data_IF_700170549821
#
_entry.id   IF_700170549821
#
_cell.length_a   1.000
_cell.length_b   1.000
_cell.length_c   1.000
_cell.angle_alpha   90.00
_cell.angle_beta   90.00
_cell.angle_gamma   90.00
#
_symmetry.space_group_name_H-M   'P 1'
#
loop_
_entity.id
_entity.type
_entity.pdbx_description
1 polymer ?
#
# COMPACT_ATOMS: atom_id res chain seq x y z
N UNK A 1 -22.46 -10.93 20.53
CA UNK A 1 -22.92 -10.39 19.81
C UNK A 1 -21.29 -9.33 19.61
N UNK A 2 -20.94 -8.89 18.86
CA UNK A 2 -19.24 -8.20 18.79
C UNK A 2 -19.31 -6.93 18.18
N UNK A 3 -18.90 -6.39 18.51
CA UNK A 3 -18.07 -5.05 17.65
C UNK A 3 -17.70 -5.35 16.31
N UNK A 4 -17.51 -4.61 15.67
CA UNK A 4 -16.83 -4.93 14.30
C UNK A 4 -15.79 -3.92 13.71
N UNK A 5 -14.51 -4.76 13.49
CA UNK A 5 -13.43 -3.89 12.72
C UNK A 5 -13.86 -4.14 11.19
N UNK A 6 -13.50 -3.04 10.90
CA UNK A 6 -13.81 -3.35 9.15
C UNK A 6 -12.43 -2.79 8.81
N UNK A 7 -11.46 -4.02 8.13
CA UNK A 7 -10.40 -3.44 7.27
C UNK A 7 -10.18 -3.49 6.00
N UNK A 8 -10.07 -1.77 5.59
CA UNK A 8 -10.15 -1.35 4.39
C UNK A 8 -8.86 -1.11 3.71
N UNK A 9 -8.32 -1.86 2.62
CA UNK A 9 -7.08 -2.34 1.99
C UNK A 9 -7.56 -1.41 0.12
N UNK A 10 -6.24 -1.41 -0.36
CA UNK A 10 -6.01 -1.18 -1.52
C UNK A 10 -7.39 -1.91 -2.66
N UNK A 11 -7.58 -3.24 -2.89
CA UNK A 11 -8.34 -3.61 -3.42
C UNK A 11 -9.96 -3.09 -3.25
N UNK A 12 -10.53 -2.20 -2.03
CA UNK A 12 -11.62 -1.29 -1.85
C UNK A 12 -11.77 -0.05 -3.27
N UNK A 13 -10.49 0.36 -2.74
CA UNK A 13 -10.00 1.48 -3.97
C UNK A 13 -10.28 1.39 -5.44
N UNK A 14 -9.63 0.00 -5.41
CA UNK A 14 -9.61 -0.23 -7.17
C UNK A 14 -10.60 -1.27 -7.36
N UNK A 15 -11.70 -1.61 -6.52
CA UNK A 15 -12.99 -2.19 -7.02
C UNK A 15 -14.24 -0.75 -7.42
N UNK A 16 -13.38 0.11 -6.98
CA UNK A 16 -13.83 1.92 -7.07
C UNK A 16 -13.98 2.17 -8.75
N UNK A 17 -13.03 1.39 -9.37
CA UNK A 17 -11.96 1.69 -10.55
C UNK A 17 -10.83 2.72 -10.30
N UNK A 18 -10.40 3.52 -8.77
CA UNK A 18 -9.64 4.26 -9.05
C UNK A 18 -8.21 3.76 -9.01
N UNK A 19 -7.16 4.32 -9.46
CA UNK A 19 -5.93 3.41 -10.00
C UNK A 19 -4.79 3.57 -9.05
N UNK A 20 -5.19 2.92 -7.88
CA UNK A 20 -4.20 3.57 -6.63
C UNK A 20 -3.12 2.16 -6.35
N UNK A 21 -2.77 1.37 -7.71
CA UNK A 21 -2.01 0.15 -7.70
C UNK A 21 -0.22 0.59 -7.54
N UNK A 22 0.70 0.13 -6.98
CA UNK A 22 1.79 0.62 -7.21
C UNK A 22 1.80 0.73 -8.49
N UNK A 23 1.60 -0.15 -9.74
CA UNK A 23 1.30 0.14 -11.26
C UNK A 23 1.69 1.30 -11.41
N UNK A 24 0.14 1.91 -10.97
CA UNK A 24 -0.42 3.24 -11.35
C UNK A 24 0.12 4.42 -11.32
N UNK A 25 1.47 4.07 -9.79
CA UNK A 25 2.12 4.91 -9.40
C UNK A 25 3.26 5.12 -10.44
N UNK A 26 3.71 4.03 -10.51
CA UNK A 26 4.69 3.79 -11.57
C UNK A 26 4.47 4.40 -12.59
N UNK A 27 3.89 4.04 -13.68
CA UNK A 27 3.06 4.76 -14.84
C UNK A 27 2.88 5.85 -14.71
N UNK A 28 1.95 6.64 -13.27
CA UNK A 28 2.24 8.39 -13.48
C UNK A 28 2.83 8.86 -13.21
N UNK A 29 4.24 8.37 -12.54
CA UNK A 29 5.58 8.82 -12.22
C UNK A 29 6.46 8.92 -13.77
N UNK A 30 6.46 8.12 -14.20
CA UNK A 30 7.19 8.22 -15.31
C UNK A 30 7.15 9.20 -16.68
N UNK A 31 5.38 8.81 -17.01
CA UNK A 31 4.70 10.02 -17.93
C UNK A 31 5.14 11.61 -17.17
N UNK A 32 4.53 11.75 -15.80
CA UNK A 32 4.75 13.13 -14.99
C UNK A 32 5.99 13.20 -15.54
N UNK A 33 6.84 12.71 -15.39
CA UNK A 33 8.62 12.98 -15.59
C UNK A 33 9.27 13.12 -16.69
N UNK A 34 8.75 12.04 -17.57
CA UNK A 34 8.40 12.60 -19.23
C UNK A 34 8.12 13.99 -19.72
N UNK A 35 6.51 13.78 -19.60
CA UNK A 35 6.44 15.63 -19.68
C UNK A 35 7.09 16.50 -19.80
N UNK A 36 7.58 16.92 -18.18
CA UNK A 36 8.85 17.48 -17.79
C UNK A 36 9.31 17.67 -19.00
N UNK A 37 10.17 16.36 -19.46
CA UNK A 37 11.18 16.07 -20.21
C UNK A 37 11.22 16.83 -21.49
N UNK A 38 10.11 16.37 -21.95
CA UNK A 38 9.27 16.97 -23.35
C UNK A 38 9.51 18.62 -23.21
N UNK A 39 8.66 19.30 -22.47
CA UNK A 39 8.71 20.91 -21.76
C UNK A 39 10.09 21.22 -21.60
N UNK A 40 10.81 21.07 -21.16
CA UNK A 40 11.81 21.34 -20.82
C UNK A 40 13.48 20.72 -21.39
N UNK A 41 13.16 19.62 -21.99
CA UNK A 41 14.07 19.46 -23.38
C UNK A 41 15.32 18.75 -21.99
N UNK A 42 15.06 18.27 -20.83
CA UNK A 42 15.64 17.97 -19.41
C UNK A 42 14.82 17.59 -18.57
N UNK A 43 15.02 16.13 -17.55
CA UNK A 43 14.45 16.05 -16.59
C UNK A 43 15.38 15.65 -15.32
N UNK A 44 15.17 15.68 -14.39
CA UNK A 44 16.19 15.43 -13.29
C UNK A 44 15.84 15.40 -11.75
N UNK A 45 15.79 14.04 -11.02
CA UNK A 45 15.49 14.26 -9.48
C UNK A 45 16.15 13.57 -9.17
N UNK A 46 16.02 12.68 -7.96
CA UNK A 46 16.60 11.94 -7.00
C UNK A 46 16.34 10.90 -7.71
N UNK A 47 15.67 9.97 -8.44
CA UNK A 47 15.95 8.76 -9.22
C UNK A 47 15.76 8.50 -10.47
N UNK A 48 15.84 9.41 -11.14
CA UNK A 48 15.80 9.56 -12.36
C UNK A 48 16.81 10.89 -13.01
N UNK A 49 17.59 10.53 -14.19
CA UNK A 49 17.62 11.87 -15.07
C UNK A 49 16.88 11.68 -16.68
N UNK A 50 16.35 11.83 -17.51
CA UNK A 50 16.15 11.99 -18.70
C UNK A 50 16.43 13.87 -19.62
N UNK A 51 17.38 13.19 -20.42
CA UNK A 51 18.13 13.97 -21.13
C UNK A 51 18.64 13.26 -22.53
N UNK A 52 18.62 14.79 -23.47
CA UNK A 52 18.81 14.60 -25.12
C UNK A 52 20.23 14.92 -24.82
N UNK A 53 20.99 13.91 -26.00
CA UNK A 53 22.52 14.09 -25.81
C UNK A 53 22.98 15.54 -26.78
N UNK A 54 21.94 15.96 -27.28
CA UNK A 54 22.10 17.64 -28.12
C UNK A 54 21.06 18.38 -27.82
N UNK A 55 21.62 19.36 -26.91
CA UNK A 55 21.01 20.30 -26.75
C UNK A 55 20.39 21.40 -27.63
N UNK A 56 18.84 21.10 -28.13
CA UNK A 56 18.66 21.82 -28.88
C UNK A 56 17.34 21.36 -29.29
N UNK A 57 16.98 19.77 -29.27
CA UNK A 57 15.96 18.78 -29.94
C UNK A 57 14.92 19.63 -29.19
N UNK A 58 13.52 19.54 -29.90
CA UNK A 58 12.13 18.78 -29.15
C UNK A 58 11.79 17.67 -29.61
N UNK A 59 11.60 17.73 -28.11
CA UNK A 59 10.85 15.73 -28.59
C UNK A 59 9.17 16.01 -28.28
N UNK A 60 9.13 16.09 -29.63
CA UNK A 60 7.49 15.97 -30.35
C UNK A 60 6.89 14.71 -30.04
N UNK A 61 5.55 14.29 -29.64
CA UNK A 61 5.43 13.26 -30.42
C UNK A 61 3.59 13.45 -30.35
N UNK A 62 3.28 12.30 -30.95
CA UNK A 62 1.74 12.16 -31.87
C UNK A 62 0.96 12.19 -30.63
N UNK A 63 1.28 11.25 -29.41
CA UNK A 63 0.60 11.32 -28.77
C UNK A 63 1.22 10.91 -27.11
N UNK A 64 0.72 11.38 -25.77
CA UNK A 64 1.65 10.83 -24.42
C UNK A 64 0.84 9.75 -24.30
N UNK A 65 2.41 8.92 -23.51
CA UNK A 65 2.58 7.70 -23.12
C UNK A 65 1.47 8.00 -21.83
N UNK A 66 1.05 6.45 -21.65
CA UNK A 66 0.14 6.44 -20.63
C UNK A 66 0.99 5.20 -19.44
N UNK A 67 1.58 4.37 -20.25
CA UNK A 67 2.44 3.57 -19.03
C UNK A 67 4.43 3.82 -19.16
N UNK A 68 4.86 3.45 -18.04
CA UNK A 68 6.61 3.68 -17.86
C UNK A 68 7.26 3.31 -18.63
N UNK A 69 6.37 1.90 -20.02
CA UNK A 69 6.84 1.18 -20.53
C UNK A 69 6.63 2.17 -22.21
N UNK A 70 5.75 2.60 -22.83
CA UNK A 70 5.49 3.67 -22.93
C UNK A 70 6.56 4.57 -22.89
N UNK A 71 6.91 5.21 -22.23
CA UNK A 71 7.83 6.22 -21.77
C UNK A 71 9.43 5.38 -21.95
N UNK A 72 9.70 4.21 -21.15
CA UNK A 72 10.94 3.65 -21.65
C UNK A 72 11.26 3.06 -22.85
N UNK A 73 9.49 2.76 -24.08
CA UNK A 73 10.33 2.39 -25.10
C UNK A 73 10.17 3.48 -26.36
N UNK A 74 9.86 4.59 -26.10
CA UNK A 74 10.06 5.87 -26.65
C UNK A 74 11.57 6.99 -26.87
N UNK A 75 11.95 6.59 -25.23
CA UNK A 75 13.31 7.28 -25.26
C UNK A 75 14.01 6.26 -25.90
N UNK A 76 13.97 4.68 -25.89
CA UNK A 76 15.08 3.56 -26.27
C UNK A 76 14.54 3.61 -27.84
N UNK A 77 13.57 4.16 -28.57
CA UNK A 77 13.87 4.51 -30.23
C UNK A 77 14.81 5.71 -30.44
N UNK A 78 14.88 6.48 -30.08
CA UNK A 78 15.63 7.82 -29.98
C UNK A 78 16.87 7.67 -29.74
N UNK A 79 18.29 7.35 -30.42
CA UNK A 79 20.13 7.15 -30.59
C UNK A 79 19.98 8.47 -29.58
N UNK A 80 19.50 9.50 -29.45
CA UNK A 80 19.58 11.02 -29.23
C UNK A 80 19.12 11.09 -27.30
N UNK A 81 18.00 9.87 -26.81
CA UNK A 81 17.71 10.39 -25.82
C UNK A 81 18.48 8.92 -24.62
N UNK A 82 18.30 9.61 -23.62
CA UNK A 82 18.57 8.48 -22.67
C UNK A 82 17.87 8.47 -21.10
N UNK A 83 17.50 7.66 -20.49
CA UNK A 83 17.31 7.71 -18.71
C UNK A 83 18.49 7.62 -18.22
N UNK A 84 18.87 8.03 -17.29
CA UNK A 84 19.74 7.48 -16.38
C UNK A 84 19.20 7.49 -15.03
N UNK A 85 19.14 6.19 -14.81
CA UNK A 85 18.84 5.71 -13.32
C UNK A 85 19.66 6.14 -11.87
N UNK A 86 19.18 7.12 -11.50
CA UNK A 86 20.29 7.72 -10.36
C UNK A 86 20.46 7.08 -8.97
N UNK A 87 18.95 6.67 -8.95
CA UNK A 87 18.39 5.77 -7.87
C UNK A 87 18.39 4.08 -8.49
N UNK A 88 19.18 3.14 -7.51
CA UNK A 88 19.40 1.68 -7.78
C UNK A 88 18.54 1.09 -7.43
N UNK A 89 17.99 1.86 -6.28
CA UNK A 89 16.74 0.94 -5.93
C UNK A 89 15.50 1.50 -6.67
N UNK A 90 15.34 2.71 -7.22
CA UNK A 90 13.95 2.95 -8.14
C UNK A 90 14.34 2.00 -9.69
N UNK A 91 15.56 1.65 -10.43
CA UNK A 91 15.34 1.12 -11.16
C UNK A 91 15.24 -0.70 -11.00
N UNK A 92 15.95 -0.84 -9.79
CA UNK A 92 15.35 -2.44 -9.25
C UNK A 92 13.77 -2.73 -8.87
N UNK A 93 13.48 -1.78 -8.66
CA UNK A 93 11.39 -1.76 -9.36
C UNK A 93 10.85 -1.75 -10.43
N UNK A 94 11.51 -0.72 -11.17
CA UNK A 94 11.06 -1.17 -12.92
C UNK A 94 11.94 -1.70 -13.20
N UNK A 95 12.84 -2.93 -12.88
CA UNK A 95 13.14 -4.47 -13.80
C UNK A 95 12.21 -5.23 -13.13
N UNK A 96 11.93 -5.85 -11.58
CA UNK A 96 11.32 -6.34 -11.09
C UNK A 96 9.77 -6.13 -11.32
N UNK A 97 8.85 -5.08 -11.80
CA UNK A 97 7.69 -4.77 -12.43
C UNK A 97 8.01 -5.62 -13.31
N UNK A 98 8.90 -5.05 -14.23
CA UNK A 98 8.77 -5.97 -15.96
C UNK A 98 8.59 -7.35 -15.88
N UNK A 99 9.64 -7.91 -14.98
CA UNK A 99 9.31 -9.36 -15.14
C UNK A 99 8.27 -10.07 -14.32
N UNK A 100 7.91 -9.54 -13.30
CA UNK A 100 6.42 -9.95 -12.50
C UNK A 100 5.44 -9.47 -12.63
N UNK A 101 5.33 -8.11 -13.55
CA UNK A 101 3.93 -7.82 -13.66
C UNK A 101 3.62 -6.85 -12.11
N UNK A 102 4.20 -6.91 -11.02
CA UNK A 102 3.73 -6.81 -9.67
C UNK A 102 4.98 -6.61 -8.91
N UNK A 103 4.91 -4.96 -8.09
CA UNK A 103 6.03 -5.06 -7.00
C UNK A 103 5.65 -4.59 -5.73
N UNK A 104 6.67 -5.08 -4.87
CA UNK A 104 6.19 -4.50 -3.34
C UNK A 104 6.87 -3.98 -2.83
N UNK A 105 6.93 -2.61 -3.23
CA UNK A 105 8.03 -1.40 -2.71
C UNK A 105 8.51 -1.42 -1.41
N UNK A 106 7.70 -1.63 -0.26
CA UNK A 106 8.25 -1.89 0.97
C UNK A 106 9.22 -2.60 0.69
N UNK A 107 8.48 -4.00 0.95
CA UNK A 107 9.27 -5.01 0.62
C UNK A 107 10.61 -5.24 0.06
N UNK A 108 10.76 -4.76 -1.28
CA UNK A 108 11.99 -4.09 -2.16
C UNK A 108 12.85 -3.43 -1.48
N UNK A 109 12.41 -2.52 -0.52
CA UNK A 109 13.38 -1.78 0.13
C UNK A 109 13.73 -1.99 1.35
N UNK A 110 13.34 -3.03 2.24
CA UNK A 110 13.63 -3.62 3.41
C UNK A 110 14.54 -4.95 2.82
N UNK A 111 14.50 -5.48 1.40
CA UNK A 111 15.28 -6.81 1.11
C UNK A 111 16.73 -5.93 0.36
N UNK A 112 16.93 -4.37 0.08
CA UNK A 112 17.63 -3.64 0.12
C UNK A 112 18.73 -3.56 1.37
N UNK A 113 17.89 -2.86 2.27
CA UNK A 113 18.65 -2.69 3.73
C UNK A 113 19.19 -4.06 4.09
N UNK A 114 18.74 -4.73 4.44
CA UNK A 114 19.54 -6.20 4.94
C UNK A 114 20.52 -6.49 3.66
N UNK A 115 20.13 -6.53 2.61
CA UNK A 115 21.61 -7.32 2.24
C UNK A 115 22.69 -5.77 2.38
N UNK A 116 22.35 -4.95 2.62
CA UNK A 116 23.48 -3.95 2.30
C UNK A 116 23.89 -3.94 3.84
N UNK A 117 23.22 -3.78 5.07
CA UNK A 117 23.42 -4.16 6.52
C UNK A 117 24.58 -5.93 6.61
N UNK A 118 23.91 -6.54 5.81
CA UNK A 118 24.46 -7.93 6.25
C UNK A 118 25.84 -8.41 5.20
N UNK A 119 26.38 -7.56 3.67
CA UNK A 119 27.03 -7.52 2.93
C UNK A 119 28.65 -7.15 3.71
N UNK A 120 29.63 -7.86 4.00
CA UNK A 120 30.66 -7.61 4.49
C UNK A 120 31.78 -6.91 3.32
N UNK A 121 31.43 -6.84 2.20
CA UNK A 121 32.44 -6.20 1.53
C UNK A 121 31.97 -4.44 1.09
N UNK A 122 30.88 -4.17 2.05
CA UNK A 122 30.84 -3.07 1.82
C UNK A 122 31.46 -1.69 3.36
N UNK A 123 31.93 -1.14 3.38
CA UNK A 123 32.93 -0.69 4.74
C UNK A 123 32.10 0.27 5.10
N UNK A 124 31.45 1.25 4.32
CA UNK A 124 30.43 2.71 4.58
C UNK A 124 29.06 2.20 4.65
N UNK A 125 28.84 0.98 5.49
CA UNK A 125 27.03 0.50 5.20
C UNK A 125 26.12 1.74 5.68
N UNK A 126 26.23 2.70 6.56
CA UNK A 126 25.49 3.75 6.54
C UNK A 126 25.11 4.54 6.05
N UNK A 127 26.44 5.00 5.19
CA UNK A 127 26.22 6.29 4.15
C UNK A 127 25.21 5.37 3.28
N UNK A 128 25.68 4.37 2.64
CA UNK A 128 24.96 3.71 1.81
C UNK A 128 23.24 3.60 1.75
N UNK A 129 22.82 3.04 3.09
CA UNK A 129 21.65 3.21 3.96
C UNK A 129 21.30 4.40 4.12
N UNK A 130 21.79 5.40 4.63
CA UNK A 130 21.46 6.71 4.17
C UNK A 130 20.97 7.41 2.92
N UNK A 131 21.71 7.12 1.82
CA UNK A 131 21.29 6.93 0.83
C UNK A 131 19.96 6.67 0.09
N UNK A 132 20.21 5.18 0.38
CA UNK A 132 19.00 4.14 0.52
C UNK A 132 17.72 4.95 0.97
N UNK A 133 17.33 5.14 2.13
CA UNK A 133 16.60 6.22 3.00
C UNK A 133 16.13 7.53 2.22
N UNK A 134 17.07 8.18 1.60
CA UNK A 134 16.28 9.23 0.90
C UNK A 134 15.82 9.49 -0.21
N UNK A 135 16.28 7.84 -1.13
CA UNK A 135 15.78 7.59 -2.26
C UNK A 135 14.21 7.37 -1.99
N UNK A 136 14.12 6.89 -0.94
CA UNK A 136 12.73 5.81 -0.43
C UNK A 136 12.00 6.71 -0.20
N UNK A 137 12.17 8.28 0.68
CA UNK A 137 11.59 9.25 0.78
C UNK A 137 10.74 9.87 -0.21
N UNK A 138 12.00 10.51 -1.15
CA UNK A 138 11.70 10.68 -2.15
C UNK A 138 10.55 9.85 -2.95
N UNK A 139 10.22 9.00 -3.18
CA UNK A 139 9.33 8.00 -3.90
C UNK A 139 8.12 8.11 -2.60
N UNK A 140 7.58 8.22 -1.50
CA UNK A 140 6.79 8.66 -0.64
C UNK A 140 6.56 9.62 -1.31
N UNK A 141 7.19 11.01 -1.10
CA UNK A 141 6.75 12.34 -1.74
C UNK A 141 5.93 12.13 -2.67
N UNK A 142 6.77 11.50 -3.69
CA UNK A 142 6.04 11.49 -5.08
C UNK A 142 4.69 10.50 -4.96
N UNK A 143 4.63 9.18 -3.94
CA UNK A 143 3.23 8.72 -3.94
C UNK A 143 2.67 9.86 -3.25
N UNK A 144 2.72 10.40 -2.85
CA UNK A 144 1.28 11.49 -1.83
C UNK A 144 0.83 12.16 -2.52
N UNK A 145 1.91 12.80 -3.37
CA UNK A 145 1.90 13.94 -4.61
C UNK A 145 0.06 12.87 -5.60
N UNK A 146 0.88 12.02 -5.75
CA UNK A 146 0.38 10.65 -6.76
C UNK A 146 -1.56 10.89 -6.57
N UNK A 147 -1.37 10.45 -5.33
CA UNK A 147 -2.53 10.26 -4.39
C UNK A 147 -3.40 11.05 -4.12
N UNK A 148 -2.99 12.49 -3.99
CA UNK A 148 -3.54 13.48 -3.65
C UNK A 148 -4.25 13.75 -5.00
N UNK A 149 -3.53 13.43 -6.51
CA UNK A 149 -4.51 13.75 -7.89
C UNK A 149 -5.31 12.70 -7.74
N UNK A 150 -5.25 11.45 -7.27
CA UNK A 150 -6.55 10.55 -6.70
C UNK A 150 -7.65 10.97 -6.46
N UNK A 151 -7.39 11.94 -5.08
CA UNK A 151 -8.38 11.88 -3.98
C UNK A 151 -9.84 13.10 -4.62
N UNK A 152 -8.69 14.18 -5.63
CA UNK A 152 -9.63 14.96 -6.59
C UNK A 152 -10.61 14.20 -7.40
N UNK A 153 -10.43 13.15 -8.19
CA UNK A 153 -11.57 12.71 -8.68
C UNK A 153 -12.31 11.36 -8.05
N UNK A 154 -12.38 11.43 -6.55
CA UNK A 154 -12.85 10.30 -5.84
C UNK A 154 -14.27 10.52 -5.91
N UNK A 155 -15.01 11.35 -6.24
CA UNK A 155 -16.33 12.17 -6.03
C UNK A 155 -17.04 11.92 -7.56
N UNK A 156 -15.88 11.69 -8.44
CA UNK A 156 -16.73 11.07 -9.60
C UNK A 156 -16.68 9.78 -10.21
N UNK A 157 -15.94 9.03 -9.47
CA UNK A 157 -16.77 7.82 -9.89
C UNK A 157 -17.47 7.38 -8.77
N UNK A 158 -18.34 6.13 -9.53
CA UNK A 158 -19.41 5.57 -9.15
C UNK A 158 -19.38 4.96 -7.77
N UNK A 159 -19.95 5.05 -6.61
CA UNK A 159 -19.91 4.33 -5.34
C UNK A 159 -20.44 2.89 -5.63
N UNK A 160 -19.42 2.18 -5.18
CA UNK A 160 -19.78 0.76 -4.94
C UNK A 160 -20.85 0.08 -4.47
N UNK A 161 -22.13 -0.81 -5.19
CA UNK A 161 -23.34 -1.38 -4.47
C UNK A 161 -23.33 -2.03 -3.61
N UNK A 162 -22.96 -1.72 -2.31
CA UNK A 162 -22.81 -2.64 -1.10
C UNK A 162 -23.71 -3.02 -0.93
N UNK A 163 -25.04 -2.39 -1.04
CA UNK A 163 -26.94 -3.05 -0.28
C UNK A 163 -27.13 -4.18 -1.29
N UNK A 164 -26.44 -4.54 -2.29
CA UNK A 164 -26.97 -5.74 -3.42
C UNK A 164 -27.84 -6.89 -2.52
N UNK A 165 -28.07 -7.25 -3.19
CA UNK A 165 -28.89 -9.04 -2.69
C UNK A 165 -27.82 -10.20 -3.03
N UNK A 166 -27.08 -10.23 -3.89
CA UNK A 166 -26.03 -10.44 -4.65
C UNK A 166 -24.70 -10.87 -3.36
N UNK A 167 -24.65 -9.63 -2.69
CA UNK A 167 -23.54 -9.60 -1.97
C UNK A 167 -23.91 -9.89 -0.43
N UNK A 168 -22.99 -9.93 0.62
CA UNK A 168 -23.37 -9.91 2.05
C UNK A 168 -22.24 -8.87 2.25
N UNK A 169 -21.40 -7.57 1.12
CA UNK A 169 -20.66 -6.46 1.76
C UNK A 169 -21.20 -5.64 2.82
N UNK A 170 -22.81 -5.39 2.58
CA UNK A 170 -23.07 -4.71 3.63
C UNK A 170 -23.22 -4.89 5.39
N UNK A 171 -22.75 -6.24 5.30
CA UNK A 171 -22.38 -6.34 6.72
C UNK A 171 -21.04 -5.86 7.10
N UNK A 172 -20.00 -4.98 6.11
CA UNK A 172 -18.87 -4.65 6.55
C UNK A 172 -19.24 -3.05 7.12
N UNK A 173 -20.58 -2.47 6.23
CA UNK A 173 -20.14 -1.37 6.78
C UNK A 173 -21.45 -0.60 7.00
N UNK A 174 -22.76 -1.83 7.61
CA UNK A 174 -23.78 -1.83 8.22
C UNK A 174 -23.83 -2.58 9.23
N UNK A 175 -24.37 -1.64 10.80
CA UNK A 175 -24.66 -2.30 11.58
C UNK A 175 -26.16 -3.08 11.67
N UNK A 176 -26.66 -4.23 12.59
CA UNK A 176 -27.93 -4.97 12.47
C UNK A 176 -28.81 -4.10 13.61
N UNK A 177 -27.71 -4.03 14.43
CA UNK A 177 -28.79 -3.51 16.37
C UNK A 177 -27.49 -2.20 15.99
N UNK A 178 -28.00 -1.24 16.94
CA UNK A 178 -28.01 0.18 17.88
C UNK A 178 -26.78 -0.32 18.79
N UNK A 179 -26.62 -1.60 19.45
CA UNK A 179 -25.59 -1.38 20.82
C UNK A 179 -24.24 -2.32 20.42
N UNK A 180 -24.26 -1.63 18.99
CA UNK A 180 -22.30 -1.82 18.66
C UNK A 180 -22.26 -1.08 17.45
N UNK A 181 -20.62 -1.12 18.07
CA UNK A 181 -19.59 0.20 17.13
C UNK A 181 -19.29 -0.55 15.67
N UNK A 182 -18.83 0.26 14.93
CA UNK A 182 -17.86 -0.13 13.92
C UNK A 182 -16.94 0.54 13.63
N UNK A 183 -15.47 0.29 13.94
CA UNK A 183 -14.29 1.06 13.38
C UNK A 183 -13.97 0.59 11.64
N UNK A 184 -13.48 1.69 11.22
CA UNK A 184 -13.04 1.33 10.08
C UNK A 184 -11.50 1.35 10.07
N UNK A 185 -10.66 0.29 10.13
CA UNK A 185 -9.20 0.39 10.33
C UNK A 185 -8.72 0.88 8.44
N UNK A 186 -8.35 1.87 8.04
CA UNK A 186 -8.35 2.81 6.60
C UNK A 186 -6.57 1.98 6.67
N UNK A 187 -6.59 1.16 5.78
CA UNK A 187 -4.86 1.33 5.09
C UNK A 187 -4.55 1.80 4.13
N UNK A 188 -5.41 2.49 3.38
CA UNK A 188 -5.36 3.80 1.77
C UNK A 188 -4.94 4.83 2.81
N UNK A 189 -4.10 5.38 2.01
CA UNK A 189 -3.55 6.85 1.90
C UNK A 189 -5.06 7.79 1.53
N UNK A 190 -5.74 7.29 0.66
CA UNK A 190 -7.14 7.85 -0.13
C UNK A 190 -7.96 8.10 1.43
N UNK A 191 -9.14 9.12 0.61
CA UNK A 191 -10.14 9.54 1.45
C UNK A 191 -11.71 8.77 1.03
N UNK A 192 -11.31 7.61 0.21
CA UNK A 192 -12.44 6.91 -0.12
C UNK A 192 -13.72 6.65 0.41
N UNK A 193 -13.40 5.88 2.05
CA UNK A 193 -14.65 5.98 3.15
C UNK A 193 -15.28 7.10 3.15
N UNK A 194 -14.58 8.21 3.44
CA UNK A 194 -15.37 9.54 3.75
C UNK A 194 -15.95 10.39 2.59
N UNK A 195 -15.27 10.02 1.78
CA UNK A 195 -15.81 11.51 -0.03
C UNK A 195 -17.02 10.16 -0.38
N UNK A 196 -17.26 9.10 -0.07
CA UNK A 196 -18.20 8.27 -0.38
C UNK A 196 -19.17 7.65 0.16
N UNK A 197 -19.34 8.15 1.25
CA UNK A 197 -20.27 7.95 2.50
C UNK A 197 -20.32 6.35 2.86
N UNK A 198 -19.44 5.65 3.24
CA UNK A 198 -19.14 4.83 3.76
C UNK A 198 -19.29 4.36 5.30
N UNK A 199 -18.35 5.33 5.80
CA UNK A 199 -18.13 5.68 7.36
C UNK A 199 -18.45 7.79 7.78
N UNK A 200 -18.80 7.66 8.61
CA UNK A 200 -18.33 8.86 9.54
C UNK A 200 -16.72 9.00 9.88
N UNK A 201 -16.16 10.26 9.52
CA UNK A 201 -14.88 10.90 9.86
C UNK A 201 -14.33 9.85 11.28
N UNK A 202 -15.32 10.03 12.30
CA UNK A 202 -14.86 9.65 13.72
C UNK A 202 -15.20 8.28 13.72
N UNK A 203 -15.48 7.34 12.79
CA UNK A 203 -15.07 5.86 12.58
C UNK A 203 -14.00 5.32 11.96
N UNK A 204 -13.29 6.40 11.93
CA UNK A 204 -12.04 5.68 10.35
C UNK A 204 -10.51 5.99 11.64
N UNK A 205 -10.02 4.95 11.55
CA UNK A 205 -8.71 4.89 12.18
C UNK A 205 -7.93 5.42 11.10
N UNK A 206 -7.21 6.15 10.43
CA UNK A 206 -6.22 6.29 9.36
C UNK A 206 -4.82 5.45 9.70
N UNK A 207 -4.52 4.22 9.53
CA UNK A 207 -3.41 3.82 10.62
C UNK A 207 -2.08 3.92 9.56
N UNK A 208 -2.28 4.61 8.21
CA UNK A 208 -0.99 4.68 7.83
C UNK A 208 -1.17 6.30 7.40
N UNK A 209 -1.68 7.11 8.14
CA UNK A 209 -1.71 7.99 7.47
C UNK A 209 -2.75 8.85 6.49
N UNK A 210 -2.95 10.01 5.76
CA UNK A 210 -3.82 10.14 4.58
C UNK A 210 -3.29 11.41 4.25
N UNK A 211 -3.26 11.39 2.72
CA UNK A 211 -2.45 13.10 1.92
C UNK A 211 -2.92 14.01 2.29
N UNK A 212 -4.51 14.06 2.40
CA UNK A 212 -5.04 15.38 2.92
C UNK A 212 -4.86 15.70 4.22
N UNK A 213 -4.28 15.49 5.09
CA UNK A 213 -3.78 15.85 6.65
C UNK A 213 -2.17 15.02 7.11
N UNK A 214 -1.36 15.11 6.08
CA UNK A 214 -0.12 14.68 6.35
C UNK A 214 0.64 15.54 7.18
N UNK A 215 0.15 16.83 7.59
CA UNK A 215 0.51 17.72 8.79
C UNK A 215 0.60 16.97 10.21
N UNK A 216 -0.64 16.34 10.24
CA UNK A 216 -1.30 15.86 11.84
C UNK A 216 -1.42 14.08 11.65
N UNK A 217 -1.54 13.93 10.55
CA UNK A 217 -1.37 12.10 10.02
C UNK A 217 -0.34 12.19 8.64
N UNK A 218 0.64 12.13 9.09
CA UNK A 218 1.75 11.97 8.16
C UNK A 218 1.84 10.66 7.65
N UNK A 219 2.22 10.40 6.47
CA UNK A 219 2.25 8.82 5.71
C UNK A 219 3.28 7.92 6.11
N UNK A 220 2.50 6.51 6.71
CA UNK A 220 3.63 5.95 7.22
C UNK A 220 3.66 4.82 6.36
N UNK A 221 5.10 5.00 5.68
CA UNK A 221 5.20 3.94 4.52
C UNK A 221 6.59 2.77 4.56
N UNK A 222 6.42 1.71 5.03
CA UNK A 222 7.74 1.19 4.81
C UNK A 222 7.54 -0.12 5.51
N UNK A 223 8.49 -0.88 6.43
CA UNK A 223 8.50 -2.27 7.24
C UNK A 223 8.42 -2.55 8.05
N UNK A 224 7.43 -3.37 8.69
CA UNK A 224 6.65 -3.59 10.06
C UNK A 224 6.55 -5.04 10.14
N UNK A 225 7.39 -6.30 9.74
CA UNK A 225 7.29 -7.40 10.20
C UNK A 225 8.76 -7.63 11.25
N UNK A 226 9.36 -7.02 12.57
CA UNK A 226 9.81 -6.82 13.07
C UNK A 226 10.29 -8.65 14.05
N UNK A 227 9.36 -9.44 13.38
CA UNK A 227 9.67 -10.91 13.46
C UNK A 227 10.73 -11.76 12.65
N UNK A 228 11.26 -11.31 11.39
CA UNK A 228 12.06 -11.43 10.72
C UNK A 228 13.63 -11.18 11.52
N UNK A 229 14.34 -12.89 11.48
CA UNK A 229 15.50 -12.58 12.10
C UNK A 229 16.94 -11.87 11.91
N UNK A 230 16.53 -10.67 10.29
CA UNK A 230 17.85 -9.97 9.99
C UNK A 230 17.13 -8.32 11.37
N UNK A 231 16.04 -8.41 11.61
CA UNK A 231 15.50 -7.26 12.39
C UNK A 231 15.91 -7.48 13.80
N UNK A 232 16.62 -8.39 14.20
CA UNK A 232 16.94 -8.32 15.58
C UNK A 232 18.40 -7.51 15.43
N UNK A 233 19.03 -7.80 14.53
CA UNK A 233 20.36 -7.85 14.31
C UNK A 233 20.65 -6.11 13.63
N UNK A 234 20.20 -5.77 12.85
CA UNK A 234 19.38 -4.08 12.59
C UNK A 234 19.56 -3.77 13.66
N UNK A 235 18.52 -4.22 14.57
CA UNK A 235 18.00 -3.42 16.13
C UNK A 235 19.24 -3.11 16.67
N UNK A 236 20.28 -4.55 17.56
CA UNK A 236 20.83 -4.59 17.95
C UNK A 236 22.56 -4.03 17.67
N UNK A 237 22.20 -3.66 16.54
CA UNK A 237 23.50 -2.42 16.01
C UNK A 237 23.22 -1.14 16.33
N UNK A 238 22.63 -0.79 16.88
CA UNK A 238 22.52 0.61 17.88
C UNK A 238 21.96 1.73 16.70
N UNK A 239 21.87 1.32 15.71
CA UNK A 239 22.11 2.46 14.84
C UNK A 239 20.79 2.74 14.03
N UNK A 240 20.47 4.15 14.54
CA UNK A 240 19.07 4.53 14.02
C UNK A 240 18.78 4.82 12.52
N UNK A 241 19.93 4.90 11.94
CA UNK A 241 20.06 4.86 10.25
C UNK A 241 18.91 4.27 9.81
N UNK A 242 19.55 2.61 9.95
CA UNK A 242 18.75 1.29 9.62
C UNK A 242 17.07 0.78 10.14
N UNK A 243 16.68 1.94 11.17
CA UNK A 243 15.44 1.76 11.94
C UNK A 243 14.56 2.99 11.15
N UNK A 244 14.65 3.74 10.56
CA UNK A 244 14.38 5.41 10.19
C UNK A 244 13.07 4.80 9.19
N UNK A 245 12.53 3.62 8.77
CA UNK A 245 11.69 3.46 7.87
C UNK A 245 10.82 1.99 8.46
N UNK A 246 10.54 1.88 9.33
CA UNK A 246 10.06 0.94 10.21
C UNK A 246 8.83 1.42 11.14
N UNK A 247 7.59 0.67 10.53
CA UNK A 247 6.56 1.61 10.90
C UNK A 247 5.90 1.65 12.36
N UNK A 248 6.34 0.64 13.26
CA UNK A 248 6.30 0.67 14.49
C UNK A 248 6.30 1.90 14.99
N UNK A 249 7.55 2.92 14.84
CA UNK A 249 8.09 4.03 15.09
C UNK A 249 6.82 5.18 14.70
N UNK A 250 6.19 5.04 13.36
CA UNK A 250 5.83 5.63 12.83
C UNK A 250 4.33 5.93 13.57
N UNK A 251 3.70 4.93 13.74
CA UNK A 251 2.48 4.63 14.93
C UNK A 251 2.74 5.61 15.81
N UNK A 252 3.56 6.09 16.45
CA UNK A 252 3.76 6.28 18.02
C UNK A 252 3.30 7.95 17.28
N UNK A 253 3.42 8.48 16.36
CA UNK A 253 3.67 9.76 15.63
C UNK A 253 1.95 10.41 15.74
N UNK A 254 0.82 9.58 16.01
CA UNK A 254 -0.08 10.09 16.27
C UNK A 254 -0.90 8.77 17.11
N UNK A 255 -2.11 9.29 17.28
CA UNK A 255 -3.67 8.52 18.03
C UNK A 255 -4.25 7.29 18.04
N UNK A 256 -3.89 7.35 15.97
CA UNK A 256 -4.67 6.10 15.63
C UNK A 256 -4.11 4.84 16.51
N UNK A 257 -3.10 4.38 16.35
CA UNK A 257 -2.78 3.40 17.27
C UNK A 257 -2.79 3.18 18.38
N UNK A 258 -3.16 3.75 19.46
CA UNK A 258 -3.94 3.65 20.53
C UNK A 258 -5.10 3.80 20.44
N UNK A 259 -6.28 4.52 19.19
CA UNK A 259 -7.34 4.41 19.25
C UNK A 259 -7.64 3.20 18.96
N UNK A 260 -7.14 2.89 18.10
CA UNK A 260 -7.29 0.64 17.50
C UNK A 260 -7.21 -0.15 18.38
N UNK A 261 -6.25 -0.13 19.54
CA UNK A 261 -5.55 -0.46 20.64
C UNK A 261 -6.95 -0.52 21.83
N UNK A 262 -7.50 0.50 21.99
CA UNK A 262 -8.70 1.01 23.05
C UNK A 262 -9.45 0.27 22.67
N UNK A 263 -10.09 0.39 20.92
CA UNK A 263 -10.98 -0.38 20.54
C UNK A 263 -10.90 -1.66 20.32
N UNK A 264 -10.17 -2.52 20.14
CA UNK A 264 -10.18 -3.77 20.52
C UNK A 264 -9.77 -4.27 21.80
N UNK A 265 -9.57 -3.67 22.79
CA UNK A 265 -9.52 -4.09 24.30
C UNK A 265 -11.09 -3.76 24.64
N UNK A 266 -11.78 -2.96 23.92
CA UNK A 266 -13.07 -2.68 24.82
C UNK A 266 -14.44 -3.46 25.40
N UNK A 267 -13.99 -4.40 24.07
CA UNK A 267 -15.41 -5.37 23.84
C UNK A 267 -14.78 -6.80 22.87
N UNK A 268 -15.18 -7.65 22.60
CA UNK A 268 -15.00 -8.89 21.94
C UNK A 268 -15.43 -8.87 20.19
N UNK A 269 -15.38 -8.80 19.65
CA UNK A 269 -15.22 -8.00 18.11
C UNK A 269 -15.34 -8.94 17.22
N UNK A 270 -15.75 -8.50 16.13
CA UNK A 270 -15.38 -9.75 14.61
C UNK A 270 -14.48 -8.82 13.75
N UNK A 271 -13.60 -9.34 12.37
CA UNK A 271 -13.20 -8.72 11.32
C UNK A 271 -13.57 -8.89 10.94
N UNK A 272 -13.65 -7.65 9.49
CA UNK A 272 -14.07 -7.75 8.36
C UNK A 272 -12.97 -7.56 7.37
N UNK A 273 -12.64 -8.30 6.46
CA UNK A 273 -11.03 -7.99 5.77
C UNK A 273 -11.49 -7.24 4.35
N UNK A 274 -11.98 -5.99 3.88
CA UNK A 274 -12.21 -6.04 2.44
C UNK A 274 -11.46 -5.07 1.53
N UNK A 275 -10.62 -5.46 0.34
CA UNK A 275 -10.05 -4.71 -0.08
C UNK A 275 -8.18 -5.08 0.08
N UNK A 276 -8.01 -5.61 1.78
CA UNK A 276 -6.56 -5.81 2.11
C UNK A 276 -5.79 -7.21 1.52
N UNK A 277 -4.82 -6.69 1.11
CA UNK A 277 -3.88 -7.82 0.82
C UNK A 277 -3.58 -9.06 1.90
N UNK A 278 -3.82 -7.95 3.15
CA UNK A 278 -2.86 -9.06 4.36
C UNK A 278 -1.61 -9.09 4.22
N UNK A 279 -0.65 -8.27 3.26
CA UNK A 279 0.76 -8.61 3.07
C UNK A 279 1.67 -8.16 4.68
N UNK A 280 3.02 -9.02 4.07
CA UNK A 280 3.57 -8.72 5.86
C UNK A 280 4.29 -7.21 6.18
N UNK A 281 4.24 -6.52 5.38
CA UNK A 281 5.25 -5.10 5.60
C UNK A 281 3.87 -4.83 6.65
N UNK A 282 2.57 -4.89 7.13
CA UNK A 282 1.63 -4.78 8.49
C UNK A 282 1.53 -5.80 9.31
N UNK A 283 2.77 -6.86 9.43
CA UNK A 283 2.43 -8.30 10.26
C UNK A 283 2.06 -8.06 11.75
N UNK A 284 3.18 -6.55 11.82
CA UNK A 284 2.84 -6.83 14.04
C UNK A 284 1.57 -6.39 14.03
N UNK A 285 1.21 -5.05 13.36
CA UNK A 285 -0.24 -4.73 13.31
C UNK A 285 -1.32 -5.73 12.86
N UNK A 286 -1.26 -6.46 11.92
CA UNK A 286 -2.43 -7.61 11.80
C UNK A 286 -2.68 -8.35 12.67
N UNK A 287 -1.27 -9.05 13.25
CA UNK A 287 -0.77 -9.84 14.32
C UNK A 287 -1.93 -9.53 15.90
N UNK A 288 -1.69 -8.36 15.99
CA UNK A 288 -2.04 -7.61 17.08
C UNK A 288 -3.74 -7.74 17.56
N UNK A 289 -4.02 -7.21 15.88
CA UNK A 289 -5.48 -7.67 15.82
C UNK A 289 -5.99 -8.95 15.93
N UNK A 290 -5.38 -9.94 14.85
CA UNK A 290 -5.99 -11.56 14.76
C UNK A 290 -5.66 -12.15 15.63
N UNK A 291 -4.77 -11.88 16.61
CA UNK A 291 -4.17 -12.63 17.70
C UNK A 291 -4.91 -12.04 19.04
N UNK A 292 -5.49 -11.55 19.21
CA UNK A 292 -6.35 -10.81 20.50
C UNK A 292 -7.07 -11.58 20.57
N UNK A 293 -7.19 -11.88 22.31
CA UNK A 293 -8.25 -12.71 22.80
C UNK A 293 -9.74 -12.54 22.22
N UNK A 294 -9.80 -11.10 22.45
CA UNK A 294 -11.69 -10.28 21.97
C UNK A 294 -11.86 -10.56 20.35
N UNK A 295 -10.58 -11.32 19.87
CA UNK A 295 -11.31 -11.17 17.94
C UNK A 295 -11.58 -12.37 18.14
N UNK A 296 -12.90 -12.72 17.69
CA UNK A 296 -13.52 -14.17 17.25
C UNK A 296 -13.46 -14.31 16.14
N UNK A 297 -13.87 -13.55 15.21
CA UNK A 297 -14.08 -14.03 13.72
C UNK A 297 -13.26 -13.21 12.92
N UNK A 298 -12.34 -13.85 11.90
CA UNK A 298 -12.33 -13.27 10.59
C UNK A 298 -12.82 -13.48 9.07
N UNK A 299 -13.98 -12.55 8.67
CA UNK A 299 -14.33 -12.47 7.47
C UNK A 299 -13.75 -11.69 6.29
N UNK A 300 -13.76 -12.40 5.41
CA UNK A 300 -12.58 -12.10 4.29
C UNK A 300 -13.32 -12.05 2.93
N UNK A 301 -13.90 -10.46 2.40
CA UNK A 301 -14.39 -10.40 1.34
C UNK A 301 -13.51 -10.02 0.13
N UNK A 302 -13.73 -11.63 -0.45
CA UNK A 302 -12.82 -11.70 -1.97
C UNK A 302 -13.06 -10.76 -2.60
N UNK A 303 -11.95 -10.84 -4.15
CA UNK A 303 -12.01 -10.01 -5.42
C UNK A 303 -12.12 -10.63 -6.60
N UNK A 304 -13.34 -10.56 -7.19
CA UNK A 304 -12.95 -11.86 -8.63
C UNK A 304 -12.31 -11.31 -9.80
N UNK A 305 -11.67 -11.65 -10.19
CA UNK A 305 -10.84 -11.23 -11.18
C UNK A 305 -11.72 -11.49 -13.10
N UNK A 306 -11.39 -11.30 -13.50
CA UNK A 306 -11.69 -11.34 -15.46
C UNK A 306 -11.92 -12.71 -15.49
N UNK A 307 -11.27 -13.29 -15.30
CA UNK A 307 -11.05 -14.93 -15.77
C UNK A 307 -11.69 -15.97 -14.83
N UNK A 308 -13.18 -15.08 -13.65
CA UNK A 308 -13.30 -15.60 -12.87
C UNK A 308 -12.76 -16.30 -11.83
N UNK A 309 -11.22 -16.42 -11.26
CA UNK A 309 -11.21 -16.70 -10.22
C UNK A 309 -11.10 -15.61 -8.93
N UNK A 310 -10.55 -16.04 -7.84
CA UNK A 310 -10.73 -14.68 -6.82
C UNK A 310 -9.45 -14.96 -6.33
N UNK A 311 -8.87 -14.04 -5.09
CA UNK A 311 -8.23 -13.58 -3.90
C UNK A 311 -8.03 -14.37 -2.57
N UNK A 312 -9.21 -15.53 -2.53
CA UNK A 312 -9.93 -15.54 -1.00
C UNK A 312 -8.24 -16.43 -0.94
N UNK A 313 -8.21 -17.60 -1.58
CA UNK A 313 -6.85 -18.50 -1.02
C UNK A 313 -5.93 -17.24 -0.85
N UNK A 314 -5.28 -16.38 -2.11
CA UNK A 314 -4.29 -16.00 -1.41
C UNK A 314 -3.97 -15.04 -0.40
N UNK A 315 -5.05 -14.42 0.36
CA UNK A 315 -5.59 -13.38 1.42
C UNK A 315 -5.41 -14.83 2.44
N UNK A 316 -6.10 -15.34 2.69
CA UNK A 316 -6.00 -16.78 3.59
C UNK A 316 -4.36 -17.20 3.60
N UNK A 317 -3.77 -17.51 2.83
CA UNK A 317 -2.40 -17.73 3.38
C UNK A 317 -1.73 -16.66 3.58
N UNK A 318 -1.78 -15.21 3.16
CA UNK A 318 -1.12 -14.36 3.70
C UNK A 318 -1.94 -13.87 5.36
N UNK A 319 -3.01 -14.27 5.47
CA UNK A 319 -3.43 -14.51 7.03
C UNK A 319 -2.71 -15.22 8.16
N UNK A 320 -2.49 -16.56 7.00
CA UNK A 320 -1.91 -17.32 7.85
C UNK A 320 -0.21 -16.85 8.27
N UNK A 321 0.08 -16.13 7.83
CA UNK A 321 1.95 -16.00 8.28
C UNK A 321 1.36 -14.75 9.04
N UNK A 322 0.42 -13.93 9.75
CA UNK A 322 0.72 -13.15 10.99
C UNK A 322 -0.27 -14.13 12.11
N UNK A 323 -0.04 -15.30 12.08
CA UNK A 323 0.10 -16.47 13.04
C UNK A 323 1.21 -16.95 13.65
N UNK A 324 1.49 -17.04 15.20
CA UNK A 324 2.44 -17.54 15.39
C UNK A 324 2.14 -19.09 15.13
N UNK A 325 3.07 -19.83 15.21
CA UNK A 325 3.24 -21.21 14.74
C UNK A 325 2.87 -21.96 15.81
N UNK A 326 2.41 -21.35 16.89
CA UNK A 326 1.41 -22.04 17.96
C UNK A 326 0.23 -21.65 18.09
N UNK A 327 0.06 -20.91 17.39
CA UNK A 327 -1.23 -20.21 17.08
C UNK A 327 -2.19 -20.63 16.14
N UNK A 328 -1.68 -21.69 15.19
CA UNK A 328 -2.60 -22.21 13.80
C UNK A 328 -3.72 -22.48 13.94
N UNK A 329 -3.54 -23.60 15.40
CA UNK A 329 -5.26 -23.79 15.41
C UNK A 329 -6.15 -22.66 15.81
N UNK A 330 -5.75 -21.43 16.67
CA UNK A 330 -6.73 -20.53 16.67
C UNK A 330 -6.97 -19.94 15.21
N UNK A 331 -6.17 -19.61 14.37
CA UNK A 331 -6.13 -19.49 12.88
C UNK A 331 -7.66 -19.78 12.14
N UNK A 332 -7.37 -21.22 12.35
CA UNK A 332 -8.44 -21.78 11.98
C UNK A 332 -9.85 -21.85 12.42
N UNK A 333 -10.11 -21.58 13.44
CA UNK A 333 -11.02 -21.29 14.16
C UNK A 333 -11.82 -19.89 13.99
N UNK A 334 -11.03 -18.86 13.86
CA UNK A 334 -11.53 -17.74 13.48
C UNK A 334 -12.00 -17.13 12.30
N UNK A 335 -11.00 -18.00 11.33
CA UNK A 335 -11.19 -17.17 9.88
C UNK A 335 -12.24 -18.52 9.53
N UNK A 336 -13.42 -17.74 8.83
CA UNK A 336 -14.82 -18.22 8.24
C UNK A 336 -14.14 -18.83 6.94
N UNK A 337 -14.96 -19.67 6.56
CA UNK A 337 -14.96 -20.04 5.27
C UNK A 337 -15.66 -19.40 4.40
N UNK A 338 -15.42 -19.78 3.39
CA UNK A 338 -15.55 -19.13 2.02
C UNK A 338 -17.33 -19.01 1.70
N UNK A 339 -17.24 -17.68 1.81
CA UNK A 339 -19.06 -17.80 1.06
C UNK A 339 -19.08 -16.83 -0.29
N UNK A 340 -19.80 -17.69 -1.22
CA UNK A 340 -20.03 -17.22 -2.44
C UNK A 340 -20.65 -15.76 -2.65
N UNK A 341 -21.34 -15.23 -1.41
CA UNK A 341 -21.68 -13.99 -1.28
C UNK A 341 -20.70 -12.65 -0.70
N UNK A 342 -19.84 -13.31 -0.38
CA UNK A 342 -18.91 -12.64 0.04
C UNK A 342 -17.36 -12.24 -1.16
N UNK A 343 -18.16 -11.50 -1.73
CA UNK A 343 -17.62 -10.86 -2.86
C UNK A 343 -17.60 -9.02 -2.65
N UNK A 344 -16.46 -8.59 -2.96
CA UNK A 344 -16.42 -7.37 -3.36
C UNK A 344 -17.07 -6.79 -4.78
N UNK A 345 -18.52 -6.32 -4.64
CA UNK A 345 -18.68 -5.51 -6.18
C UNK A 345 -17.92 -5.08 -6.54
N UNK A 346 -17.55 -4.76 -8.03
CA UNK A 346 -17.04 -3.81 -8.88
C UNK A 346 -17.39 -2.97 -9.80
N UNK A 347 -17.35 -1.67 -9.93
CA UNK A 347 -17.58 -1.03 -10.95
C UNK A 347 -16.81 -1.17 -12.29
N UNK A 348 -17.53 -1.46 -13.15
CA UNK A 348 -16.64 -1.83 -14.86
C UNK A 348 -16.05 -0.75 -15.40
N UNK A 349 -14.46 -0.86 -14.32
CA UNK A 349 -13.73 0.38 -15.74
C UNK A 349 -14.27 0.45 -17.21
N UNK A 350 -15.23 1.69 -17.37
CA UNK A 350 -15.74 1.68 -18.62
C UNK A 350 -14.70 2.02 -19.66
#
# INVERSE_FOLDING_TARGET
MYNRLTIIGNGFDLAHGLKTSYKNFLDWYMCKSFERFCENKHYSDSLITISNKYSGMYSRFAQMPKTFEDVLTFISSNEYQHVNYQSKFFNGLLKTFKTNNWVDIEREYFNLLKNYFSNPNINNKKEVVTKLNKEFDFIILQLADYIETINKIILNVPKLEIDNSATNLKRAFKTVSKNFEIKFLNFNYTDTLQLKDYANEDDIIHIHGRVTNIKNNPIIFGYGDESDPAYQNIEDSGENVYLEHIKSFGYLQTHNYHDLLSYIDSAPYEVFIVGHSCGLSDRILLNTIFEHPNCKRIEIFYHVRNDGSDNFKEITQEISRHFKPHNKDMMRRKILNKDIRSFIPQNKLS
#
